data_IF_981287840333
#
_entry.id   IF_981287840333
#
_cell.length_a   1.000
_cell.length_b   1.000
_cell.length_c   1.000
_cell.angle_alpha   90.00
_cell.angle_beta   90.00
_cell.angle_gamma   90.00
#
_symmetry.space_group_name_H-M   'P 1'
#
loop_
_entity.id
_entity.type
_entity.pdbx_description
1 polymer ?
#
# COMPACT_ATOMS: atom_id res chain seq x y z
N UNK A 1 -20.01 -10.56 -17.11
CA UNK A 1 -20.13 -10.03 -16.02
C UNK A 1 -21.29 -9.23 -15.20
N UNK A 2 -22.07 -9.47 -14.44
CA UNK A 2 -22.86 -8.95 -14.14
C UNK A 2 -23.18 -7.77 -13.33
N UNK A 3 -22.94 -6.54 -13.73
CA UNK A 3 -22.77 -5.24 -13.66
C UNK A 3 -23.68 -5.03 -12.66
N UNK A 4 -25.20 -5.22 -13.09
CA UNK A 4 -26.00 -4.55 -12.68
C UNK A 4 -26.23 -4.63 -10.90
N UNK A 5 -25.39 -6.00 -10.69
CA UNK A 5 -25.51 -6.20 -9.11
C UNK A 5 -24.22 -6.34 -8.28
N UNK A 6 -23.20 -5.67 -8.89
CA UNK A 6 -22.15 -5.66 -8.63
C UNK A 6 -22.04 -4.23 -7.69
N UNK A 7 -21.45 -4.39 -6.73
CA UNK A 7 -20.86 -3.24 -5.61
C UNK A 7 -19.73 -2.85 -6.37
N UNK A 8 -19.18 -1.48 -6.00
CA UNK A 8 -17.44 -1.24 -6.02
C UNK A 8 -17.13 -1.71 -4.54
N UNK A 9 -16.21 -2.18 -4.65
CA UNK A 9 -14.88 -2.11 -3.73
C UNK A 9 -15.09 -2.04 -2.38
N UNK A 10 -15.20 -2.64 -1.33
CA UNK A 10 -15.48 -2.06 -0.37
C UNK A 10 -14.04 -1.60 0.64
N UNK A 11 -13.82 -1.36 1.34
CA UNK A 11 -12.59 -1.03 2.39
C UNK A 11 -12.45 -2.50 2.70
N UNK A 12 -13.30 -3.38 3.17
CA UNK A 12 -13.09 -4.49 3.85
C UNK A 12 -12.46 -5.73 2.31
N UNK A 13 -13.39 -5.28 1.37
CA UNK A 13 -13.01 -6.44 -0.20
C UNK A 13 -11.36 -5.61 0.00
N UNK A 14 -10.91 -4.27 -0.35
CA UNK A 14 -9.39 -4.22 -0.22
C UNK A 14 -8.87 -4.43 0.87
N UNK A 15 -8.93 -4.14 1.77
CA UNK A 15 -8.06 -4.90 2.96
C UNK A 15 -8.04 -6.58 2.65
N UNK A 16 -8.78 -7.23 2.55
CA UNK A 16 -8.87 -8.70 2.25
C UNK A 16 -7.98 -9.01 0.89
N UNK A 17 -8.05 -8.10 -0.62
CA UNK A 17 -7.14 -8.43 -1.51
C UNK A 17 -5.74 -8.12 -1.46
N UNK A 18 -5.51 -6.77 -0.25
CA UNK A 18 -4.26 -6.24 0.20
C UNK A 18 -3.36 -7.51 0.99
N UNK A 19 -3.89 -7.94 1.83
CA UNK A 19 -3.39 -9.35 2.81
C UNK A 19 -3.15 -10.52 1.67
N UNK A 20 -3.69 -10.86 0.79
CA UNK A 20 -3.54 -11.87 0.02
C UNK A 20 -2.11 -11.74 -1.31
N UNK A 21 -2.49 -10.34 -1.59
CA UNK A 21 -1.21 -10.06 -2.52
C UNK A 21 0.03 -10.21 -1.76
N UNK A 22 0.36 -9.42 -0.43
CA UNK A 22 1.09 -9.40 0.46
C UNK A 22 1.69 -10.95 0.27
N UNK A 23 1.03 -11.84 0.84
CA UNK A 23 1.36 -13.22 0.85
C UNK A 23 1.68 -13.85 -0.20
N UNK A 24 1.10 -13.43 -1.26
CA UNK A 24 2.10 -13.84 -2.98
C UNK A 24 3.06 -13.07 -3.30
N UNK A 25 3.98 -12.09 -2.02
CA UNK A 25 4.90 -11.18 -2.91
C UNK A 25 5.82 -12.21 -2.26
N UNK A 26 7.16 -12.26 -2.40
CA UNK A 26 8.45 -13.51 -2.83
C UNK A 26 9.02 -13.06 -1.16
N UNK A 27 9.42 -13.92 -0.49
CA UNK A 27 9.50 -14.33 1.10
C UNK A 27 10.69 -13.04 1.25
N UNK A 28 12.01 -13.23 0.18
CA UNK A 28 12.71 -12.06 0.67
C UNK A 28 12.15 -10.77 0.67
N UNK A 29 11.28 -10.18 0.06
CA UNK A 29 10.47 -8.74 -0.13
C UNK A 29 9.77 -8.61 0.74
N UNK A 30 8.55 -9.92 1.24
CA UNK A 30 8.05 -9.87 2.75
C UNK A 30 8.40 -9.27 4.20
N UNK A 31 10.17 -10.50 4.03
CA UNK A 31 11.33 -10.58 5.12
C UNK A 31 11.83 -8.70 5.48
N UNK A 32 11.60 -7.93 4.45
CA UNK A 32 11.96 -6.05 4.87
C UNK A 32 10.77 -5.96 5.78
N UNK A 33 9.60 -6.24 5.99
CA UNK A 33 8.44 -5.42 6.85
C UNK A 33 8.71 -6.53 7.90
N UNK A 34 8.77 -7.42 8.16
CA UNK A 34 8.14 -8.41 9.39
C UNK A 34 7.02 -8.45 9.22
N UNK A 35 6.33 -8.50 10.34
CA UNK A 35 4.67 -8.59 10.39
C UNK A 35 4.10 -7.00 10.31
N UNK A 36 3.09 -6.83 9.36
CA UNK A 36 2.66 -5.85 8.67
C UNK A 36 1.22 -5.17 9.02
N UNK A 37 0.39 -4.54 9.62
CA UNK A 37 -0.75 -3.86 9.65
C UNK A 37 -0.76 -3.28 8.13
N UNK A 38 -2.45 -3.46 7.69
CA UNK A 38 -3.10 -3.39 6.79
C UNK A 38 -4.19 -2.05 7.21
N UNK A 39 -3.62 -0.59 6.59
CA UNK A 39 -5.07 0.32 7.12
C UNK A 39 -5.35 0.64 5.85
N UNK A 40 -6.80 0.18 5.52
CA UNK A 40 -7.61 1.37 4.69
C UNK A 40 -8.29 1.60 4.83
N UNK A 41 -8.28 2.74 4.18
CA UNK A 41 -9.51 4.32 4.55
C UNK A 41 -9.77 4.90 3.34
N UNK A 42 -11.06 6.04 2.99
CA UNK A 42 -11.18 6.17 1.76
C UNK A 42 -10.37 7.24 1.07
N UNK A 43 -9.67 8.15 1.70
CA UNK A 43 -8.98 9.65 1.55
C UNK A 43 -7.72 9.24 2.80
N UNK A 44 -6.43 9.68 2.41
CA UNK A 44 -5.45 9.89 3.21
C UNK A 44 -6.36 11.43 4.15
N UNK A 45 -5.88 11.46 5.41
CA UNK A 45 -5.92 12.30 6.42
C UNK A 45 -5.67 13.76 6.15
N UNK A 46 -6.18 15.18 7.13
CA UNK A 46 -5.42 16.42 6.74
C UNK A 46 -3.92 16.56 7.39
N UNK A 47 -3.19 15.60 8.30
CA UNK A 47 -1.78 15.01 8.35
C UNK A 47 -1.29 14.81 7.41
N UNK A 48 -1.54 13.75 6.77
CA UNK A 48 -0.49 13.13 5.24
C UNK A 48 -0.76 14.17 4.34
N UNK A 49 -1.87 14.86 4.17
CA UNK A 49 -2.16 15.92 3.07
C UNK A 49 -1.16 16.87 3.12
N UNK A 50 -0.83 17.38 4.76
CA UNK A 50 0.49 18.55 5.03
C UNK A 50 1.24 18.10 4.55
N UNK A 51 2.04 16.94 5.41
CA UNK A 51 2.85 16.19 5.49
C UNK A 51 3.61 16.02 3.94
N UNK A 52 2.74 15.34 2.95
CA UNK A 52 3.22 14.73 2.04
C UNK A 52 2.66 16.34 0.88
N UNK A 53 2.52 17.15 1.43
CA UNK A 53 2.63 18.60 0.69
C UNK A 53 1.28 18.03 -1.15
N UNK A 54 0.51 17.72 -0.69
CA UNK A 54 -0.90 16.99 -1.86
C UNK A 54 -1.58 18.15 -1.92
N UNK A 55 -1.65 18.47 -2.96
CA UNK A 55 -2.59 19.29 -4.03
C UNK A 55 -4.07 18.88 -3.86
N UNK A 56 -4.04 17.25 -4.20
CA UNK A 56 -5.41 16.60 -4.27
C UNK A 56 -5.46 15.28 -3.60
N UNK A 57 -6.28 14.99 -2.82
CA UNK A 57 -6.35 13.67 -2.01
C UNK A 57 -6.54 12.56 -2.77
N UNK A 58 -7.02 12.87 -4.48
CA UNK A 58 -6.21 11.79 -5.19
C UNK A 58 -5.06 11.17 -5.19
N UNK A 59 -3.88 12.24 -5.11
CA UNK A 59 -2.27 12.42 -5.64
C UNK A 59 -1.47 10.91 -4.69
N UNK A 60 -2.14 10.64 -3.87
CA UNK A 60 -1.82 9.10 -3.46
C UNK A 60 -2.53 7.92 -2.77
N UNK A 61 -1.88 6.84 -3.61
CA UNK A 61 -2.79 5.48 -3.73
C UNK A 61 -2.13 4.82 -2.40
N UNK A 62 -1.64 5.00 -1.68
CA UNK A 62 -0.99 4.70 -0.50
C UNK A 62 0.20 5.16 0.07
N UNK A 63 0.61 4.41 1.64
CA UNK A 63 1.85 5.43 1.97
C UNK A 63 2.31 4.13 2.68
N UNK A 64 3.11 3.74 3.11
CA UNK A 64 3.68 2.90 4.33
C UNK A 64 4.47 3.86 5.36
N UNK A 65 4.06 3.14 6.19
CA UNK A 65 5.00 4.06 7.93
C UNK A 65 5.37 2.59 8.42
N UNK A 66 6.40 2.63 8.28
CA UNK A 66 7.79 1.24 9.27
C UNK A 66 8.64 2.03 10.48
N UNK A 67 8.81 1.40 11.27
CA UNK A 67 9.06 1.27 12.28
C UNK A 67 10.58 2.55 12.20
N UNK A 68 10.69 3.86 13.08
CA UNK A 68 11.62 4.74 12.64
C UNK A 68 12.57 3.88 13.30
N UNK A 69 13.93 4.12 12.81
CA UNK A 69 15.12 3.49 13.50
C UNK A 69 15.51 4.74 14.49
N UNK A 70 15.17 5.51 14.60
CA UNK A 70 15.94 6.95 15.41
C UNK A 70 14.88 6.55 16.81
N UNK A 71 13.83 6.09 16.67
CA UNK A 71 12.90 5.39 17.66
C UNK A 71 13.62 4.46 18.58
N UNK A 72 14.03 3.64 17.56
CA UNK A 72 14.97 2.26 18.53
C UNK A 72 15.66 2.68 19.46
N UNK A 73 16.73 3.37 18.39
CA UNK A 73 18.00 3.67 18.95
C UNK A 73 17.93 4.93 20.19
N UNK A 74 16.77 5.57 20.53
CA UNK A 74 16.57 6.13 21.51
C UNK A 74 15.72 5.55 22.59
N UNK A 75 15.49 4.21 22.43
CA UNK A 75 15.01 3.23 23.67
C UNK A 75 13.38 3.35 23.83
N UNK A 76 12.80 3.92 23.01
CA UNK A 76 11.27 3.65 23.18
C UNK A 76 10.68 2.61 22.65
N UNK A 77 10.51 1.80 24.18
CA UNK A 77 9.86 0.57 23.80
C UNK A 77 8.65 0.67 23.38
N UNK A 78 7.96 1.20 22.64
CA UNK A 78 6.64 1.20 22.05
C UNK A 78 6.87 0.74 20.78
N UNK A 79 6.99 0.04 20.32
CA UNK A 79 7.69 -0.65 18.33
C UNK A 79 6.58 0.08 17.93
N UNK A 80 6.30 1.00 17.50
CA UNK A 80 5.05 1.60 16.09
C UNK A 80 4.96 0.32 15.42
N UNK A 81 3.72 -0.48 15.41
CA UNK A 81 4.01 -1.20 14.22
C UNK A 81 4.29 -1.13 12.55
N UNK A 82 4.97 -1.39 11.83
CA UNK A 82 5.08 -1.31 10.69
C UNK A 82 3.26 -1.47 10.26
N UNK A 83 2.79 -0.07 8.71
CA UNK A 83 1.97 0.02 8.51
C UNK A 83 1.90 0.05 7.21
N UNK A 84 0.80 -0.19 6.42
CA UNK A 84 0.91 0.59 4.79
C UNK A 84 -0.54 1.00 4.99
N UNK A 85 -0.99 2.14 4.68
CA UNK A 85 -2.14 2.84 4.55
C UNK A 85 -2.28 2.73 3.11
N UNK A 86 -3.95 2.18 2.62
CA UNK A 86 -4.35 2.17 1.29
C UNK A 86 -5.58 2.79 1.30
N UNK A 87 -5.39 3.69 0.15
CA UNK A 87 -6.53 4.60 -0.13
C UNK A 87 -7.48 4.25 -0.89
N UNK A 88 -8.80 4.01 -0.64
CA UNK A 88 -9.60 3.17 -1.46
C UNK A 88 -9.94 4.38 -2.63
N UNK A 89 -10.64 5.31 -2.44
CA UNK A 89 -11.24 6.72 -3.57
C UNK A 89 -9.86 6.43 -4.54
N UNK A 90 -8.78 7.05 -4.10
CA UNK A 90 -7.84 6.88 -5.03
C UNK A 90 -7.49 5.84 -6.03
N UNK A 91 -7.19 4.86 -5.11
CA UNK A 91 -7.20 3.57 -5.71
C UNK A 91 -8.33 3.09 -7.05
N UNK A 92 -9.49 3.51 -6.48
CA UNK A 92 -10.76 3.04 -7.33
C UNK A 92 -10.54 4.06 -8.73
N UNK A 93 -10.34 5.21 -8.47
CA UNK A 93 -10.40 6.22 -9.38
C UNK A 93 -8.82 5.78 -10.61
N UNK A 94 -8.11 5.30 -9.90
CA UNK A 94 -6.68 4.87 -10.87
C UNK A 94 -6.93 3.95 -11.68
N UNK A 95 -7.71 3.17 -10.97
CA UNK A 95 -8.39 1.41 -11.49
C UNK A 95 -9.08 2.14 -12.74
N UNK A 96 -10.09 2.77 -12.58
CA UNK A 96 -11.32 3.04 -13.77
C UNK A 96 -10.48 4.05 -15.05
N UNK A 97 -9.46 4.38 -14.63
CA UNK A 97 -8.54 5.07 -16.26
C UNK A 97 -7.70 4.23 -16.18
N UNK A 98 -7.05 3.04 -15.73
CA UNK A 98 -5.94 2.42 -16.18
C UNK A 98 -6.45 0.92 -16.55
N UNK A 99 -5.84 0.29 -17.82
CA UNK A 99 -6.48 -1.14 -17.96
C UNK A 99 -5.50 -2.50 -17.31
N UNK A 100 -5.83 -2.40 -15.90
CA UNK A 100 -5.19 -3.11 -15.27
C UNK A 100 -6.50 -3.90 -13.88
N UNK A 101 -6.20 -4.66 -13.83
CA UNK A 101 -7.02 -5.77 -12.60
C UNK A 101 -6.93 -4.89 -11.65
N UNK A 102 -8.00 -4.74 -10.88
CA UNK A 102 -7.75 -4.20 -9.11
C UNK A 102 -6.46 -5.11 -8.13
N UNK A 103 -6.41 -6.05 -8.80
CA UNK A 103 -5.42 -7.30 -8.00
C UNK A 103 -4.09 -6.46 -8.57
N UNK A 104 -3.77 -6.16 -9.88
CA UNK A 104 -2.39 -5.72 -10.39
C UNK A 104 -2.17 -4.18 -9.44
N UNK A 105 -2.86 -3.28 -9.40
CA UNK A 105 -2.80 -2.16 -8.66
C UNK A 105 -2.74 -1.88 -7.35
N UNK A 106 -3.49 -3.42 -6.40
CA UNK A 106 -2.87 -2.85 -5.24
C UNK A 106 -1.33 -3.67 -4.94
N UNK A 107 -1.30 -4.75 -6.13
CA UNK A 107 0.24 -5.50 -5.74
C UNK A 107 1.19 -4.41 -6.21
N UNK A 108 0.70 -3.24 -7.41
CA UNK A 108 1.76 -2.07 -7.70
C UNK A 108 2.02 -1.09 -6.54
N UNK A 109 1.08 -0.92 -5.82
CA UNK A 109 1.21 0.04 -4.63
C UNK A 109 1.82 -0.84 -3.61
N UNK A 110 1.74 -1.72 -3.28
CA UNK A 110 2.73 -2.29 -2.01
C UNK A 110 3.91 -2.53 -2.36
N UNK A 111 3.89 -3.22 -3.75
CA UNK A 111 5.77 -3.00 -3.72
C UNK A 111 6.09 -1.99 -3.88
N UNK A 112 5.40 -0.91 -4.34
CA UNK A 112 6.07 0.26 -4.49
C UNK A 112 6.59 1.25 -2.96
N UNK A 113 5.70 1.24 -2.37
CA UNK A 113 5.24 1.85 -1.05
C UNK A 113 6.27 1.71 -0.44
N UNK A 114 6.48 -0.16 -0.23
CA UNK A 114 7.46 -0.61 0.72
C UNK A 114 8.62 -0.69 -0.07
N UNK A 115 8.82 -0.78 -1.21
CA UNK A 115 10.21 -0.95 -1.96
C UNK A 115 10.61 0.47 -1.87
N UNK A 116 10.29 1.69 -2.17
CA UNK A 116 10.59 2.56 -1.80
C UNK A 116 11.14 2.71 -0.19
N UNK A 117 10.21 2.77 0.76
CA UNK A 117 10.94 3.03 2.06
C UNK A 117 12.13 2.29 2.00
N UNK A 118 12.32 1.26 1.82
CA UNK A 118 13.61 0.52 1.80
C UNK A 118 15.06 0.08 0.62
N UNK A 119 14.71 1.68 -0.02
CA UNK A 119 15.32 2.12 -1.15
C UNK A 119 15.63 1.09 -2.29
N UNK A 120 14.34 0.20 -2.68
CA UNK A 120 14.95 -0.28 -4.08
C UNK A 120 15.07 0.17 -5.39
N UNK A 121 15.37 0.16 -6.20
CA UNK A 121 15.64 0.41 -7.84
C UNK A 121 14.30 0.51 -7.98
N UNK A 122 13.88 1.18 -8.82
CA UNK A 122 12.80 0.78 -9.90
C UNK A 122 12.62 -0.64 -10.55
N UNK A 123 13.68 -0.74 -11.22
CA UNK A 123 14.27 -1.95 -11.44
C UNK A 123 14.43 -3.15 -10.71
N UNK A 124 14.92 -3.52 -9.59
CA UNK A 124 14.49 -4.26 -8.66
C UNK A 124 13.07 -4.30 -8.09
N UNK A 125 12.21 -3.46 -8.10
CA UNK A 125 10.43 -3.75 -8.36
C UNK A 125 9.81 -4.26 -9.32
N UNK A 126 10.48 -3.61 -10.49
CA UNK A 126 9.71 -4.26 -11.70
C UNK A 126 10.35 -5.91 -11.73
N UNK A 127 11.30 -6.19 -11.16
CA UNK A 127 11.86 -7.24 -11.12
C UNK A 127 10.48 -8.18 -9.96
N UNK A 128 10.23 -7.87 -8.97
CA UNK A 128 9.45 -8.18 -8.29
C UNK A 128 8.19 -8.86 -8.65
N UNK A 129 7.67 -7.43 -9.41
CA UNK A 129 6.01 -7.45 -10.46
C UNK A 129 6.13 -8.52 -11.30
N UNK A 130 7.42 -8.88 -11.98
CA UNK A 130 7.63 -9.99 -13.09
C UNK A 130 7.28 -11.28 -12.38
N UNK A 131 7.45 -11.65 -11.25
CA UNK A 131 7.58 -12.95 -10.56
C UNK A 131 5.94 -13.30 -9.97
N UNK A 132 5.52 -12.72 -10.08
CA UNK A 132 4.17 -12.68 -9.06
C UNK A 132 3.00 -12.25 -10.52
#
# INVERSE_FOLDING_TARGET
MDWEHQQAPSLDDLETLARASFASLPSEFRALTGDIVFVVEDFPDESVMRDMELESEFEILGLFHGADLAHREAGLNAPNPTMIFLYRRPILDYWAEHHETLGDVVRHVLIHEIGHHFGLSDADMDAIEAKT
#
